data_IF_252972238048
#
_entry.id   IF_252972238048
#
_cell.length_a   1.000
_cell.length_b   1.000
_cell.length_c   1.000
_cell.angle_alpha   90.00
_cell.angle_beta   90.00
_cell.angle_gamma   90.00
#
_symmetry.space_group_name_H-M   'P 1'
#
loop_
_entity.id
_entity.type
_entity.pdbx_description
1 polymer ?
#
# COMPACT_ATOMS: atom_id res chain seq x y z
N UNK A 1 -9.27 5.37 11.31
CA UNK A 1 -7.26 5.82 11.36
C UNK A 1 -7.13 4.92 10.24
N UNK A 2 -6.38 6.40 9.32
CA UNK A 2 -5.19 5.38 8.53
C UNK A 2 -4.08 5.66 9.07
N UNK A 3 -3.28 4.64 9.74
CA UNK A 3 -1.46 4.72 9.68
C UNK A 3 -0.96 4.69 8.46
N UNK A 4 -0.11 5.59 8.79
CA UNK A 4 1.15 5.77 7.20
C UNK A 4 1.55 4.51 7.56
N UNK A 5 2.35 3.48 6.48
CA UNK A 5 3.35 2.55 6.10
C UNK A 5 4.60 2.87 7.35
N UNK A 6 5.13 4.02 7.26
CA UNK A 6 6.16 3.71 8.16
C UNK A 6 6.10 3.97 9.60
N UNK A 7 5.07 4.64 10.22
CA UNK A 7 4.33 4.43 11.16
C UNK A 7 4.24 3.10 11.95
N UNK A 8 3.34 2.22 10.98
CA UNK A 8 3.32 0.71 11.22
C UNK A 8 4.65 -0.06 11.41
N UNK A 9 5.76 0.41 10.45
CA UNK A 9 6.92 -0.23 10.97
C UNK A 9 7.94 -0.20 11.67
N UNK A 10 7.92 1.51 12.15
CA UNK A 10 8.30 1.85 13.31
C UNK A 10 7.97 1.15 15.06
N UNK A 11 6.29 0.85 14.67
CA UNK A 11 5.54 0.72 15.77
C UNK A 11 6.03 -0.89 16.09
N UNK A 12 5.87 -1.86 14.99
CA UNK A 12 6.31 -2.62 14.78
C UNK A 12 7.36 -3.09 15.24
N UNK A 13 8.91 -2.79 14.90
CA UNK A 13 10.06 -2.80 15.51
C UNK A 13 10.25 -2.37 16.66
N UNK A 14 9.39 -1.02 17.46
CA UNK A 14 9.52 -0.88 18.54
C UNK A 14 8.69 -2.08 19.59
N UNK A 15 8.22 -2.80 18.39
CA UNK A 15 7.15 -3.97 20.13
C UNK A 15 8.01 -4.80 19.95
N UNK A 16 8.97 -5.17 18.52
CA UNK A 16 10.25 -6.30 18.51
C UNK A 16 10.97 -5.73 20.19
N UNK A 17 11.19 -4.99 20.77
CA UNK A 17 12.61 -4.26 21.30
C UNK A 17 11.80 -4.37 22.37
N UNK A 18 10.50 -3.98 22.66
CA UNK A 18 10.03 -3.49 24.20
C UNK A 18 8.84 -4.28 24.09
N UNK A 19 8.19 -5.12 23.73
CA UNK A 19 6.94 -5.30 23.56
C UNK A 19 5.29 -4.80 23.56
N UNK A 20 4.66 -5.31 22.84
CA UNK A 20 3.33 -5.05 22.54
C UNK A 20 2.82 -3.88 23.57
N UNK A 21 2.92 -4.60 24.51
CA UNK A 21 2.24 -3.18 25.66
C UNK A 21 2.46 -1.89 26.12
N UNK A 22 4.12 -2.23 26.27
CA UNK A 22 4.52 -0.92 26.27
C UNK A 22 4.99 0.15 25.51
N UNK A 23 4.82 -0.92 24.13
CA UNK A 23 4.58 0.24 22.28
C UNK A 23 3.36 1.06 22.37
N UNK A 24 2.36 0.02 22.95
CA UNK A 24 1.08 0.63 22.80
C UNK A 24 0.64 1.72 23.44
N UNK A 25 1.57 1.55 25.04
CA UNK A 25 1.11 2.68 25.87
C UNK A 25 2.09 4.25 24.76
N UNK A 26 3.47 3.65 24.97
CA UNK A 26 4.03 4.74 24.52
C UNK A 26 3.55 5.67 22.70
N UNK A 27 3.28 4.98 22.43
CA UNK A 27 2.44 5.31 20.83
C UNK A 27 1.07 6.02 21.48
N UNK A 28 0.37 6.02 22.12
CA UNK A 28 -1.21 6.18 22.72
C UNK A 28 -1.89 5.04 21.98
N UNK A 29 -1.39 4.15 21.63
CA UNK A 29 -2.57 3.02 20.83
C UNK A 29 -2.91 2.08 21.88
N UNK A 30 -3.86 1.38 21.22
CA UNK A 30 -4.51 0.12 21.90
C UNK A 30 -3.90 -1.22 21.56
N UNK A 31 -3.97 -1.88 22.66
CA UNK A 31 -3.21 -2.84 22.61
C UNK A 31 -3.63 -3.63 21.47
N UNK A 32 -4.13 -4.19 21.20
CA UNK A 32 -4.84 -4.66 20.00
C UNK A 32 -4.41 -4.34 18.84
N UNK A 33 -4.29 -2.84 18.65
CA UNK A 33 -3.77 -2.65 17.20
C UNK A 33 -2.52 -2.83 17.28
N UNK A 34 -1.42 -3.13 17.94
CA UNK A 34 0.07 -3.53 17.67
C UNK A 34 -0.34 -5.29 17.36
N UNK A 35 -1.10 -5.78 18.24
CA UNK A 35 -1.11 -6.94 17.97
C UNK A 35 -1.48 -7.19 16.88
N UNK A 36 -2.54 -6.89 16.60
CA UNK A 36 -3.34 -7.20 15.56
C UNK A 36 -2.23 -7.03 13.95
N UNK A 37 -1.57 -6.04 14.19
CA UNK A 37 -0.60 -5.69 13.18
C UNK A 37 0.66 -6.79 13.30
N UNK A 38 1.10 -7.41 14.66
CA UNK A 38 1.81 -8.27 14.51
C UNK A 38 1.28 -9.26 13.69
N UNK A 39 -0.07 -10.03 14.36
CA UNK A 39 -0.09 -10.94 13.36
C UNK A 39 -0.79 -10.54 11.90
N UNK A 40 -0.82 -9.57 11.23
CA UNK A 40 -0.95 -9.51 9.68
C UNK A 40 0.33 -9.75 9.22
N UNK A 41 1.56 -9.10 9.97
CA UNK A 41 3.02 -9.30 9.49
C UNK A 41 3.33 -10.87 9.77
N UNK A 42 2.77 -11.78 10.17
CA UNK A 42 3.09 -12.47 10.52
C UNK A 42 1.86 -13.90 9.31
N UNK A 43 1.10 -13.09 9.22
CA UNK A 43 0.04 -13.51 8.42
C UNK A 43 0.85 -13.16 6.21
N UNK A 44 1.14 -12.29 6.64
CA UNK A 44 1.83 -11.81 5.57
C UNK A 44 3.12 -12.45 4.61
N UNK A 45 3.60 -12.82 6.28
CA UNK A 45 5.00 -13.94 5.84
C UNK A 45 4.56 -15.12 5.87
N UNK A 46 3.84 -15.63 6.36
CA UNK A 46 3.21 -17.21 6.00
C UNK A 46 2.11 -17.29 4.70
N UNK A 47 1.34 -16.40 4.09
CA UNK A 47 0.84 -16.50 2.82
C UNK A 47 2.07 -16.37 2.05
N UNK A 48 1.84 -16.77 0.86
CA UNK A 48 2.94 -16.63 -0.38
C UNK A 48 2.13 -15.11 -0.72
N UNK A 49 2.64 -14.09 -0.05
CA UNK A 49 2.55 -12.85 -0.75
C UNK A 49 2.83 -13.13 -2.20
N UNK A 50 2.17 -13.28 -3.40
CA UNK A 50 2.08 -12.51 -4.65
C UNK A 50 3.52 -11.91 -4.65
N UNK A 51 4.54 -12.45 -4.80
CA UNK A 51 6.10 -11.74 -4.29
C UNK A 51 5.78 -10.42 -4.61
N UNK A 52 6.73 -9.74 -4.19
CA UNK A 52 7.34 -8.50 -4.26
C UNK A 52 7.44 -8.06 -5.72
N UNK A 53 8.03 -9.11 -6.69
CA UNK A 53 7.87 -9.22 -7.83
C UNK A 53 6.03 -9.26 -8.97
N UNK A 54 6.11 -10.45 -8.33
CA UNK A 54 4.15 -10.45 -8.65
C UNK A 54 3.05 -9.15 -8.76
N UNK A 55 3.70 -8.71 -7.74
CA UNK A 55 2.75 -7.06 -7.09
C UNK A 55 3.49 -6.07 -8.46
N UNK A 56 5.05 -5.71 -8.19
CA UNK A 56 5.64 -5.02 -9.56
C UNK A 56 5.26 -5.45 -11.10
N UNK A 57 5.32 -6.72 -11.10
CA UNK A 57 4.71 -6.91 -12.41
C UNK A 57 3.25 -6.37 -12.90
N UNK A 58 2.36 -6.71 -11.94
CA UNK A 58 0.85 -6.09 -12.18
C UNK A 58 0.92 -4.51 -12.39
N UNK A 59 1.50 -3.56 -11.12
CA UNK A 59 2.21 -2.73 -11.10
C UNK A 59 2.12 -1.87 -12.27
N UNK A 60 3.79 -2.54 -13.09
CA UNK A 60 4.40 -2.12 -14.60
C UNK A 60 3.18 -2.61 -15.82
N UNK A 61 2.51 -3.31 -15.78
CA UNK A 61 1.26 -3.72 -16.30
C UNK A 61 0.27 -2.54 -16.31
N UNK A 62 -0.58 -2.13 -15.03
CA UNK A 62 -1.24 -1.07 -14.90
C UNK A 62 -1.12 0.56 -15.19
N UNK A 63 0.36 0.64 -15.04
CA UNK A 63 0.55 1.70 -15.66
C UNK A 63 0.90 1.60 -17.03
N UNK A 64 1.20 0.81 -17.72
CA UNK A 64 1.42 0.65 -19.28
C UNK A 64 -0.12 0.79 -20.00
N UNK A 65 -0.77 0.41 -19.04
CA UNK A 65 -2.45 0.02 -19.53
C UNK A 65 -3.05 1.78 -19.44
N UNK A 66 -2.64 2.07 -18.60
CA UNK A 66 -2.97 3.64 -17.80
C UNK A 66 -2.68 4.31 -18.95
N UNK A 67 -1.04 4.16 -19.00
CA UNK A 67 -0.31 5.29 -20.37
C UNK A 67 -1.06 5.38 -21.74
N UNK A 68 -1.46 3.83 -21.85
CA UNK A 68 -2.38 4.01 -23.41
C UNK A 68 -3.53 4.36 -23.34
N UNK A 69 -4.34 4.52 -22.61
CA UNK A 69 -5.44 4.78 -22.03
C UNK A 69 -5.65 6.51 -22.21
N UNK A 70 -4.52 6.78 -21.33
CA UNK A 70 -4.30 8.39 -21.72
C UNK A 70 -3.89 9.00 -23.13
N UNK A 71 -3.09 8.29 -23.52
CA UNK A 71 -3.09 8.46 -24.78
C UNK A 71 -4.39 8.41 -25.76
N UNK A 72 -4.73 6.95 -25.44
CA UNK A 72 -6.27 7.27 -26.43
C UNK A 72 -7.22 8.27 -25.93
N UNK A 73 -7.29 8.86 -24.66
CA UNK A 73 -8.57 9.81 -24.46
C UNK A 73 -7.55 11.29 -25.17
N UNK A 74 -6.13 11.16 -25.10
CA UNK A 74 -5.54 12.44 -25.61
C UNK A 74 -5.83 12.37 -27.06
N UNK A 75 -5.77 11.44 -28.11
CA UNK A 75 -6.34 11.56 -29.32
C UNK A 75 -8.07 11.85 -29.37
N UNK A 76 -8.28 11.30 -28.93
CA UNK A 76 -10.05 11.65 -28.60
C UNK A 76 -10.35 12.83 -28.25
N UNK A 77 -9.73 13.21 -27.14
CA UNK A 77 -9.91 14.90 -27.18
C UNK A 77 -9.36 15.80 -28.07
N UNK A 78 -8.28 15.51 -28.66
CA UNK A 78 -7.97 16.32 -29.76
C UNK A 78 -8.85 16.03 -31.13
N UNK A 79 -9.49 15.16 -31.91
CA UNK A 79 -10.10 14.87 -32.64
C UNK A 79 -11.67 15.63 -32.31
N UNK A 80 -12.20 15.63 -30.82
CA UNK A 80 -13.27 16.22 -30.04
C UNK A 80 -13.29 17.72 -30.73
N UNK A 81 -11.79 18.41 -29.98
CA UNK A 81 -11.65 19.92 -30.55
C UNK A 81 -11.29 20.48 -31.61
N UNK A 82 -11.43 19.80 -32.64
CA UNK A 82 -11.16 19.72 -33.79
C UNK A 82 -12.58 19.39 -34.64
N UNK A 83 -13.17 18.98 -34.34
CA UNK A 83 -14.39 18.24 -34.48
C UNK A 83 -15.36 19.85 -34.32
N UNK A 84 -15.23 20.49 -33.07
CA UNK A 84 -16.12 21.55 -32.81
C UNK A 84 -15.40 22.89 -33.56
N UNK A 85 -15.54 22.96 -34.87
CA UNK A 85 -15.02 24.38 -35.71
C UNK A 85 -16.28 23.37 -36.41
#
# INVERSE_FOLDING_TARGET
MIYSKEFKEEALKLSDEIGVKKTAEQLGLRYYTIADWRKNRKAQKLSPALTDTEQKNRFKELERENAELKRANDILNLIFEHGKR
#
